data_IF_996374536555
#
_entry.id   IF_996374536555
#
_cell.length_a   1.000
_cell.length_b   1.000
_cell.length_c   1.000
_cell.angle_alpha   90.00
_cell.angle_beta   90.00
_cell.angle_gamma   90.00
#
_symmetry.space_group_name_H-M   'P 1'
#
loop_
_entity.id
_entity.type
_entity.pdbx_description
1 polymer ?
#
# COMPACT_ATOMS: atom_id res chain seq x y z
N UNK A 1 -12.08 -11.60 -10.70
CA UNK A 1 -12.48 -11.44 -11.71
C UNK A 1 -10.96 -9.96 -11.81
N UNK A 2 -10.12 -10.01 -12.65
CA UNK A 2 -9.34 -8.71 -13.04
C UNK A 2 -10.58 -7.71 -13.42
N UNK A 3 -9.94 -6.85 -12.46
CA UNK A 3 -10.89 -4.97 -12.94
C UNK A 3 -10.64 -4.59 -14.12
N UNK A 4 -11.54 -4.66 -14.78
CA UNK A 4 -11.98 -4.56 -16.40
C UNK A 4 -10.66 -2.71 -16.07
N UNK A 5 -11.00 -2.07 -15.24
CA UNK A 5 -9.90 -0.86 -15.11
C UNK A 5 -9.16 -1.10 -15.16
N UNK A 6 -8.04 -1.84 -14.87
CA UNK A 6 -6.75 -2.05 -14.96
C UNK A 6 -6.07 -2.27 -16.19
N UNK A 7 -6.75 -2.84 -16.40
CA UNK A 7 -6.54 -3.70 -18.47
C UNK A 7 -6.58 -2.22 -19.40
N UNK A 8 -7.61 -1.19 -19.28
CA UNK A 8 -7.89 -0.25 -20.14
C UNK A 8 -6.36 0.54 -20.08
N UNK A 9 -6.24 0.94 -18.69
CA UNK A 9 -5.17 1.15 -18.19
C UNK A 9 -3.78 0.91 -18.67
N UNK A 10 -3.36 -0.39 -19.10
CA UNK A 10 -2.49 -1.55 -19.71
C UNK A 10 -2.50 -1.06 -21.33
N UNK A 11 -3.71 -1.11 -21.94
CA UNK A 11 -3.50 -0.86 -23.04
C UNK A 11 -3.06 0.85 -23.53
N UNK A 12 -3.77 1.53 -22.81
CA UNK A 12 -3.31 3.34 -23.25
C UNK A 12 -2.01 3.33 -23.04
N UNK A 13 -1.23 2.35 -22.16
CA UNK A 13 0.27 3.00 -21.92
C UNK A 13 0.85 1.93 -23.24
N UNK A 14 0.98 0.93 -23.70
CA UNK A 14 1.50 -0.11 -24.59
C UNK A 14 0.91 0.86 -25.87
N UNK A 15 0.10 1.26 -26.71
CA UNK A 15 -0.50 2.30 -27.39
C UNK A 15 0.33 3.18 -27.56
N UNK A 16 0.63 3.79 -26.25
CA UNK A 16 1.67 5.67 -26.48
C UNK A 16 2.86 4.80 -26.73
N UNK A 17 3.26 3.74 -26.63
CA UNK A 17 4.81 3.03 -25.85
C UNK A 17 5.35 2.19 -27.27
N UNK A 18 4.36 1.48 -27.99
CA UNK A 18 4.70 0.56 -28.38
C UNK A 18 3.93 0.47 -30.23
N UNK A 19 3.25 1.01 -30.27
CA UNK A 19 1.99 1.09 -31.46
C UNK A 19 3.26 0.96 -32.58
N UNK A 20 4.15 1.45 -32.83
CA UNK A 20 5.24 1.37 -34.16
C UNK A 20 5.18 -0.22 -34.16
N UNK A 21 5.10 -0.87 -33.60
CA UNK A 21 5.29 -2.90 -33.63
C UNK A 21 3.69 -3.03 -33.27
N UNK A 22 2.74 -2.63 -33.89
CA UNK A 22 1.53 -2.58 -33.89
C UNK A 22 0.93 -4.44 -34.04
N UNK A 23 1.97 -4.85 -35.18
CA UNK A 23 2.20 -6.10 -36.43
C UNK A 23 3.14 -7.05 -35.50
N UNK A 24 3.72 -7.03 -35.13
CA UNK A 24 4.37 -7.91 -34.51
C UNK A 24 3.94 -8.46 -33.09
N UNK A 25 3.59 -7.43 -32.28
CA UNK A 25 2.71 -7.52 -30.94
C UNK A 25 1.31 -8.24 -31.21
N UNK A 26 0.80 -8.06 -32.53
CA UNK A 26 -0.72 -8.75 -32.88
C UNK A 26 -0.55 -10.15 -33.21
N UNK A 27 0.99 -10.57 -33.77
CA UNK A 27 1.60 -12.08 -33.76
C UNK A 27 1.88 -12.58 -32.75
N UNK A 28 2.35 -12.08 -31.63
CA UNK A 28 2.55 -12.66 -30.69
C UNK A 28 1.40 -13.20 -29.13
N UNK A 29 0.56 -12.54 -29.65
CA UNK A 29 -0.88 -12.29 -28.80
C UNK A 29 -1.67 -13.13 -30.00
N UNK A 30 -1.03 -13.68 -30.68
CA UNK A 30 -1.92 -14.98 -31.26
C UNK A 30 -3.23 -14.91 -32.25
N UNK A 31 -3.32 -13.02 -32.78
CA UNK A 31 -4.14 -12.63 -33.67
C UNK A 31 -3.68 -13.80 -34.78
N UNK A 32 -4.88 -13.69 -36.03
CA UNK A 32 -4.42 -14.71 -37.25
C UNK A 32 -3.95 -13.56 -38.45
N UNK A 33 -3.16 -13.94 -39.38
CA UNK A 33 -2.24 -13.40 -40.50
C UNK A 33 -3.35 -12.32 -41.75
N UNK A 34 -4.78 -13.30 -41.23
CA UNK A 34 -5.71 -12.79 -42.06
C UNK A 34 -6.45 -11.16 -41.25
N UNK A 35 -6.57 -11.24 -40.55
CA UNK A 35 -6.93 -10.22 -39.11
C UNK A 35 -6.01 -8.92 -39.45
N UNK A 36 -4.42 -9.51 -39.34
CA UNK A 36 -3.80 -8.22 -38.92
C UNK A 36 -3.51 -7.40 -40.68
N UNK A 37 -3.82 -8.11 -41.26
CA UNK A 37 -3.78 -7.73 -43.04
C UNK A 37 -5.21 -6.55 -43.12
N UNK A 38 -6.46 -7.61 -42.20
CA UNK A 38 -7.81 -6.88 -42.78
C UNK A 38 -7.29 -4.81 -41.72
N UNK A 39 -6.98 -5.07 -40.51
CA UNK A 39 -6.29 -3.89 -39.94
C UNK A 39 -5.60 -3.19 -40.25
N UNK A 40 -4.42 -3.52 -41.04
CA UNK A 40 -3.09 -2.54 -42.11
C UNK A 40 -4.23 -2.10 -43.54
N UNK A 41 -5.10 -2.65 -43.98
CA UNK A 41 -5.76 -1.94 -45.21
C UNK A 41 -7.12 -0.85 -45.04
N UNK A 42 -7.46 -0.89 -43.46
CA UNK A 42 -8.02 0.00 -43.12
C UNK A 42 -8.52 1.14 -42.94
N UNK A 43 -9.07 1.83 -44.06
CA UNK A 43 -9.17 3.41 -43.73
C UNK A 43 -9.69 4.02 -42.36
N UNK A 44 -10.30 3.28 -41.67
CA UNK A 44 -10.74 3.21 -40.03
C UNK A 44 -9.85 3.63 -38.59
N UNK A 45 -8.87 2.88 -39.15
CA UNK A 45 -7.80 3.24 -38.48
C UNK A 45 -6.17 3.89 -38.77
N UNK A 46 -5.93 4.95 -39.34
CA UNK A 46 -4.99 5.80 -39.69
C UNK A 46 -3.69 5.71 -39.27
N UNK A 47 -3.46 5.54 -38.48
CA UNK A 47 -2.42 5.86 -37.20
C UNK A 47 -2.11 4.45 -36.97
N UNK A 48 -0.40 4.01 -36.52
CA UNK A 48 -0.16 2.92 -35.94
C UNK A 48 -0.83 2.41 -34.65
N UNK A 49 -1.47 3.63 -33.51
CA UNK A 49 -2.01 4.00 -32.57
C UNK A 49 -3.37 3.37 -32.38
N UNK A 50 -4.26 3.95 -33.57
CA UNK A 50 -5.55 3.13 -33.93
C UNK A 50 -5.75 1.65 -33.96
N UNK A 51 -4.40 0.89 -34.52
CA UNK A 51 -3.96 -0.48 -35.37
C UNK A 51 -3.66 -0.57 -33.86
N UNK A 52 -2.72 -0.12 -33.07
CA UNK A 52 -2.12 -0.96 -31.99
C UNK A 52 -3.76 -1.19 -30.98
N UNK A 53 -4.34 -0.17 -30.88
CA UNK A 53 -5.65 -0.20 -30.08
C UNK A 53 -6.80 -1.15 -30.28
N UNK A 54 -6.84 -1.38 -31.56
CA UNK A 54 -7.74 -2.22 -32.14
C UNK A 54 -7.25 -3.88 -32.30
N UNK A 55 -6.22 -3.92 -31.96
CA UNK A 55 -5.74 -5.69 -31.89
C UNK A 55 -5.80 -5.51 -30.46
N UNK A 56 -5.11 -5.14 -29.51
CA UNK A 56 -5.04 -5.09 -28.42
C UNK A 56 -6.73 -5.15 -27.49
N UNK A 57 -7.58 -4.87 -28.29
CA UNK A 57 -9.40 -4.75 -28.03
C UNK A 57 -9.68 -5.77 -28.45
N UNK A 58 -9.14 -6.02 -29.46
CA UNK A 58 -9.62 -7.75 -29.82
C UNK A 58 -9.15 -8.93 -29.28
N UNK A 59 -7.60 -8.73 -29.14
CA UNK A 59 -7.45 -10.39 -28.34
C UNK A 59 -7.65 -10.46 -27.06
N UNK A 60 -7.90 -8.92 -26.19
CA UNK A 60 -8.63 -9.64 -25.22
C UNK A 60 -10.30 -9.32 -24.92
N UNK A 61 -11.10 -9.50 -26.18
CA UNK A 61 -12.01 -9.88 -26.32
C UNK A 61 -12.12 -11.86 -26.55
N UNK A 62 -11.10 -11.81 -27.49
CA UNK A 62 -10.89 -13.40 -27.34
C UNK A 62 -9.99 -14.47 -26.35
N UNK A 63 -9.47 -13.63 -25.75
CA UNK A 63 -8.52 -14.23 -24.89
C UNK A 63 -9.35 -14.86 -24.13
N UNK A 64 -8.93 -16.38 -23.83
CA UNK A 64 -9.71 -17.36 -22.51
C UNK A 64 -8.57 -17.90 -21.44
N UNK A 65 -7.31 -16.75 -21.34
CA UNK A 65 -6.58 -16.52 -20.23
C UNK A 65 -6.92 -16.20 -19.07
N UNK A 66 -6.40 -16.95 -18.34
CA UNK A 66 -6.97 -16.36 -16.59
C UNK A 66 -5.99 -15.62 -16.11
N UNK A 67 -5.01 -15.07 -17.04
CA UNK A 67 -3.79 -13.94 -16.68
C UNK A 67 -3.42 -13.01 -17.86
N UNK A 68 -4.15 -12.51 -18.36
CA UNK A 68 -4.22 -11.62 -19.27
C UNK A 68 -3.13 -10.72 -19.76
N UNK A 69 -2.71 -9.88 -18.55
CA UNK A 69 -1.99 -9.16 -18.09
C UNK A 69 -0.13 -9.71 -18.15
N UNK A 70 -0.15 -11.05 -17.80
CA UNK A 70 1.04 -11.88 -17.86
C UNK A 70 1.36 -12.64 -19.38
N UNK A 71 -0.17 -12.26 -19.97
CA UNK A 71 -0.02 -13.05 -21.83
C UNK A 71 1.03 -11.85 -22.30
N UNK A 72 0.04 -10.41 -21.99
CA UNK A 72 0.31 -9.14 -22.57
C UNK A 72 2.08 -9.22 -22.60
N UNK A 73 2.47 -8.93 -20.95
CA UNK A 73 3.91 -8.80 -20.86
C UNK A 73 4.82 -9.79 -21.39
N UNK A 74 4.36 -10.94 -21.82
CA UNK A 74 5.14 -12.49 -22.52
C UNK A 74 4.98 -11.69 -23.85
N UNK A 75 4.13 -11.30 -24.39
CA UNK A 75 4.38 -10.70 -25.73
C UNK A 75 5.21 -9.57 -26.18
N UNK A 76 5.04 -8.54 -24.86
CA UNK A 76 5.95 -7.68 -25.02
C UNK A 76 7.36 -8.03 -25.10
N UNK A 77 7.85 -8.62 -24.03
CA UNK A 77 9.21 -9.05 -23.77
C UNK A 77 9.63 -10.17 -25.15
N UNK A 78 8.91 -10.56 -26.19
CA UNK A 78 9.25 -11.22 -27.24
C UNK A 78 9.20 -10.34 -28.73
N UNK A 79 8.41 -9.77 -28.08
CA UNK A 79 9.09 -8.27 -29.63
C UNK A 79 9.80 -7.12 -28.93
N UNK A 80 10.88 -7.93 -27.93
CA UNK A 80 12.06 -6.75 -27.52
C UNK A 80 11.48 -5.33 -26.77
N UNK A 81 10.33 -5.54 -26.00
CA UNK A 81 9.85 -4.15 -25.52
C UNK A 81 9.59 -4.37 -24.01
N UNK A 82 10.96 -4.76 -23.50
CA UNK A 82 10.99 -5.37 -21.83
C UNK A 82 11.03 -4.25 -21.47
N UNK A 83 11.57 -3.04 -21.51
CA UNK A 83 10.97 -2.32 -20.73
C UNK A 83 9.77 -1.38 -20.66
N UNK A 84 9.05 -1.58 -21.72
CA UNK A 84 7.15 -1.53 -21.68
C UNK A 84 6.81 -2.53 -20.97
N UNK A 85 7.20 -3.67 -21.08
CA UNK A 85 6.38 -5.05 -20.13
C UNK A 85 6.74 -4.78 -18.81
N UNK A 86 7.97 -4.12 -18.24
CA UNK A 86 8.38 -3.83 -17.23
C UNK A 86 7.55 -2.48 -16.21
N UNK A 87 7.26 -1.63 -16.84
CA UNK A 87 6.27 -0.82 -16.85
C UNK A 87 4.79 -0.56 -16.68
N UNK A 88 4.41 -1.90 -17.31
CA UNK A 88 2.78 -2.44 -16.74
C UNK A 88 2.75 -3.04 -15.67
N UNK A 89 4.28 -3.19 -15.09
CA UNK A 89 4.25 -3.52 -13.53
C UNK A 89 3.44 -2.40 -12.61
N UNK A 90 4.17 -0.64 -13.44
CA UNK A 90 3.57 0.27 -13.02
C UNK A 90 2.21 0.63 -13.03
N UNK A 91 1.39 0.16 -13.97
CA UNK A 91 -0.18 0.23 -14.41
C UNK A 91 -0.82 -0.80 -13.27
N UNK A 92 -0.43 -1.45 -12.44
CA UNK A 92 -1.30 -2.11 -11.94
C UNK A 92 -1.47 -1.56 -10.59
N UNK A 93 -2.60 -0.77 -10.31
CA UNK A 93 -3.55 -0.83 -9.58
C UNK A 93 -3.49 -2.11 -8.57
N UNK A 94 -2.74 -3.01 -8.34
CA UNK A 94 -2.82 -3.56 -7.00
C UNK A 94 -1.83 -2.35 -6.13
N UNK A 95 -3.13 -2.06 -5.69
CA UNK A 95 -2.84 -0.91 -4.50
C UNK A 95 -1.96 -2.15 -3.66
N UNK A 96 -0.58 -1.86 -3.30
CA UNK A 96 0.20 -3.14 -2.76
C UNK A 96 -0.33 -3.49 -1.74
N UNK A 97 -0.46 -5.00 -1.94
CA UNK A 97 -1.48 -5.70 -0.88
C UNK A 97 -0.02 -5.59 0.59
N UNK A 98 -1.04 -5.45 1.63
CA UNK A 98 -0.47 -5.16 2.84
C UNK A 98 -1.05 -4.36 3.42
N UNK A 99 -0.16 -3.89 4.45
CA UNK A 99 -0.83 -3.08 5.89
C UNK A 99 -0.60 -1.77 5.45
N UNK A 100 -1.88 -1.29 5.15
CA UNK A 100 -1.72 0.88 5.55
C UNK A 100 -1.39 0.91 6.28
N UNK A 101 -1.92 0.80 7.44
CA UNK A 101 -1.48 1.50 8.63
C UNK A 101 -0.56 0.36 9.68
N UNK A 102 0.17 0.76 10.32
CA UNK A 102 0.99 0.45 11.43
C UNK A 102 1.21 0.83 12.06
N UNK A 103 0.47 0.02 13.80
CA UNK A 103 0.45 1.09 15.02
C UNK A 103 1.58 0.31 16.07
N UNK A 104 2.42 0.99 16.16
CA UNK A 104 3.23 0.78 17.35
C UNK A 104 3.14 1.16 18.38
N UNK A 105 3.64 0.24 19.69
CA UNK A 105 3.31 0.23 20.67
C UNK A 105 4.51 -0.60 21.85
N UNK A 106 4.23 -0.41 22.88
CA UNK A 106 4.85 -0.85 23.71
C UNK A 106 3.86 -2.28 24.06
N UNK A 107 3.89 -3.57 24.38
CA UNK A 107 3.43 -4.91 24.82
C UNK A 107 2.48 -4.70 25.59
N UNK A 108 3.27 -3.72 27.03
CA UNK A 108 1.52 -3.09 28.31
C UNK A 108 0.78 -2.22 28.05
N UNK A 109 0.61 -1.83 26.27
CA UNK A 109 -0.57 -0.90 26.59
C UNK A 109 -1.74 -1.60 25.39
N UNK A 110 -0.66 -3.04 25.31
CA UNK A 110 -1.77 -3.45 24.29
C UNK A 110 -3.34 -3.49 24.85
N UNK A 111 -3.79 -4.68 25.59
CA UNK A 111 -5.06 -4.50 26.08
C UNK A 111 -5.89 -3.54 26.82
N UNK A 112 -5.39 -2.29 27.28
CA UNK A 112 -6.03 -1.01 27.89
C UNK A 112 -5.87 -0.03 27.19
N UNK A 113 -5.41 0.05 25.71
CA UNK A 113 -5.57 0.99 24.75
C UNK A 113 -5.53 0.75 22.93
N UNK A 114 -4.08 -0.36 22.90
CA UNK A 114 -4.37 -0.65 21.25
C UNK A 114 -5.60 -1.69 20.73
N UNK A 115 -5.68 -2.41 21.76
CA UNK A 115 -6.73 -3.50 20.63
C UNK A 115 -7.95 -3.15 21.09
N UNK A 116 -8.27 -2.19 21.89
CA UNK A 116 -9.77 -1.05 21.42
C UNK A 116 -9.71 -0.30 20.66
N UNK A 117 -8.86 0.15 20.12
CA UNK A 117 -8.10 1.17 18.90
C UNK A 117 -8.27 0.67 17.75
N UNK A 118 -8.00 -0.70 17.64
CA UNK A 118 -7.69 -1.50 16.37
C UNK A 118 -9.22 -1.76 16.18
N UNK A 119 -10.04 -2.51 17.59
CA UNK A 119 -11.01 -2.75 16.97
C UNK A 119 -12.48 -1.72 16.63
N UNK A 120 -12.15 -0.35 16.88
CA UNK A 120 -12.37 0.55 16.45
C UNK A 120 -12.33 1.07 15.33
N UNK A 121 -11.40 1.01 14.54
CA UNK A 121 -10.57 1.18 13.16
C UNK A 121 -10.98 -0.06 12.53
N UNK A 122 -11.22 -1.10 13.08
CA UNK A 122 -12.26 -1.78 12.00
C UNK A 122 -13.36 -2.33 12.04
N UNK A 123 -14.27 -1.44 12.66
CA UNK A 123 -15.95 -0.94 12.33
C UNK A 123 -15.91 -1.21 11.10
N UNK A 124 -17.50 -1.72 10.74
CA UNK A 124 -18.09 -1.66 9.73
C UNK A 124 -17.60 -0.58 8.80
N UNK A 125 -17.21 -0.53 7.33
CA UNK A 125 -17.10 0.43 6.19
C UNK A 125 -16.16 1.34 6.71
N UNK A 126 -15.22 1.06 7.67
CA UNK A 126 -13.70 1.71 8.19
C UNK A 126 -12.92 0.74 7.11
N UNK A 127 -11.82 0.34 8.24
CA UNK A 127 -9.86 -0.48 7.97
C UNK A 127 -10.80 -1.93 7.39
N UNK A 128 -10.03 -2.68 6.80
CA UNK A 128 -10.33 -4.17 6.97
C UNK A 128 -9.20 -4.49 7.89
N UNK A 129 -9.02 -5.90 8.38
CA UNK A 129 -8.36 -6.69 9.20
C UNK A 129 -6.81 -6.55 8.51
N UNK A 130 -6.78 -6.68 6.98
CA UNK A 130 -5.63 -6.73 5.98
C UNK A 130 -4.90 -5.38 5.74
N UNK A 131 -5.16 -4.36 6.17
CA UNK A 131 -5.10 -2.86 6.35
C UNK A 131 -4.38 -2.47 7.89
N UNK A 132 -4.62 -3.14 8.53
CA UNK A 132 -3.70 -2.32 10.06
C UNK A 132 -2.65 -3.91 10.60
N UNK A 133 -1.44 -3.49 10.46
CA UNK A 133 -0.66 -4.36 11.45
C UNK A 133 -0.44 -3.91 12.76
N UNK A 134 -0.82 -4.47 13.67
CA UNK A 134 -0.43 -3.80 14.67
C UNK A 134 -0.15 -5.74 15.83
N UNK A 135 1.02 -5.88 16.79
CA UNK A 135 1.42 -6.86 16.90
C UNK A 135 0.55 -8.19 17.17
N UNK A 136 0.88 -9.20 15.96
CA UNK A 136 0.00 -10.09 15.65
C UNK A 136 -0.06 -11.23 16.63
N UNK A 137 -1.58 -11.23 16.71
CA UNK A 137 -1.91 -12.60 17.47
C UNK A 137 -1.87 -13.95 16.26
N UNK A 138 -0.83 -13.77 15.55
CA UNK A 138 -0.57 -15.13 14.62
C UNK A 138 0.68 -15.58 14.32
N UNK A 139 2.12 -15.24 15.14
CA UNK A 139 3.03 -15.70 14.91
C UNK A 139 2.90 -16.79 15.80
N UNK A 140 3.83 -18.02 15.25
CA UNK A 140 3.23 -19.30 15.61
C UNK A 140 4.86 -19.54 16.30
N UNK A 141 4.87 -20.20 17.34
CA UNK A 141 6.35 -20.62 18.14
C UNK A 141 7.02 -20.91 16.61
N UNK A 142 8.00 -19.76 16.62
CA UNK A 142 9.67 -20.36 15.80
C UNK A 142 9.28 -19.51 14.59
N UNK A 143 8.36 -18.26 14.08
CA UNK A 143 8.02 -17.35 13.92
C UNK A 143 9.05 -16.30 14.19
N UNK A 144 9.62 -15.57 13.19
CA UNK A 144 10.87 -14.41 13.44
C UNK A 144 9.55 -13.00 13.33
N UNK A 145 9.10 -12.73 14.84
CA UNK A 145 8.71 -11.12 14.81
C UNK A 145 9.40 -10.33 13.92
N UNK A 146 10.52 -10.39 14.17
CA UNK A 146 11.50 -9.13 13.68
C UNK A 146 11.15 -9.35 12.23
N UNK A 147 11.25 -10.49 11.66
CA UNK A 147 11.36 -10.20 9.85
C UNK A 147 9.83 -9.91 9.69
N UNK A 148 8.66 -10.00 10.46
CA UNK A 148 7.46 -9.66 10.31
C UNK A 148 7.09 -8.41 9.99
N UNK A 149 7.79 -7.61 11.28
CA UNK A 149 7.44 -6.07 11.50
C UNK A 149 8.31 -5.44 10.29
N UNK A 150 9.88 -5.97 9.75
CA UNK A 150 10.57 -5.34 9.04
C UNK A 150 9.90 -5.58 7.42
N UNK A 151 9.48 -6.40 7.52
CA UNK A 151 8.88 -6.57 6.29
C UNK A 151 7.24 -5.79 5.69
N UNK A 152 6.45 -5.43 6.79
CA UNK A 152 5.35 -4.86 7.30
C UNK A 152 6.18 -3.54 7.05
N UNK A 153 7.02 -2.61 7.77
CA UNK A 153 7.94 -1.45 7.52
C UNK A 153 8.22 -1.58 6.24
N UNK A 154 8.83 -1.87 5.78
CA UNK A 154 9.31 -2.20 3.90
C UNK A 154 8.16 -2.13 2.94
N UNK A 155 6.86 -2.58 3.41
CA UNK A 155 5.64 -2.58 2.45
C UNK A 155 5.87 -1.36 1.81
N UNK A 156 5.31 -1.13 0.40
CA UNK A 156 4.93 0.22 0.01
C UNK A 156 3.59 -0.10 0.23
N UNK A 157 2.88 -0.73 0.19
CA UNK A 157 0.98 -0.54 1.13
C UNK A 157 1.17 0.46 1.98
N UNK A 158 2.26 0.50 3.34
CA UNK A 158 2.24 1.33 4.16
C UNK A 158 2.26 2.84 3.93
N UNK A 159 0.92 3.15 4.36
CA UNK A 159 1.00 4.74 4.64
C UNK A 159 1.06 5.40 5.21
N UNK A 160 0.94 5.38 6.65
CA UNK A 160 0.54 5.52 8.10
C UNK A 160 1.24 4.96 9.50
N UNK A 161 2.00 5.56 9.77
CA UNK A 161 2.71 5.25 11.16
C UNK A 161 1.93 5.28 12.34
N UNK A 162 1.02 4.67 13.03
CA UNK A 162 0.15 5.14 14.15
C UNK A 162 1.60 4.97 15.53
N UNK A 163 1.69 5.60 15.88
CA UNK A 163 2.87 5.76 16.96
C UNK A 163 2.15 5.84 18.34
N UNK A 164 1.81 4.96 19.03
CA UNK A 164 1.55 5.08 20.27
C UNK A 164 2.31 5.01 21.68
N UNK A 165 2.82 6.38 22.07
CA UNK A 165 4.33 7.02 22.57
C UNK A 165 3.20 6.81 24.26
N UNK A 166 3.90 6.01 24.95
CA UNK A 166 3.28 5.64 26.57
C UNK A 166 4.46 6.04 27.23
N UNK A 167 4.16 5.84 28.59
CA UNK A 167 5.66 5.83 29.46
C UNK A 167 6.41 4.13 29.52
N UNK A 168 5.58 3.49 29.00
CA UNK A 168 6.32 2.40 28.64
C UNK A 168 7.67 2.23 27.51
N UNK A 169 6.98 3.19 26.28
CA UNK A 169 7.84 3.26 24.95
C UNK A 169 9.14 4.15 25.64
N UNK A 170 8.91 5.46 26.24
CA UNK A 170 9.97 5.62 26.59
C UNK A 170 10.83 5.37 27.73
N UNK A 171 10.16 4.26 28.89
CA UNK A 171 11.06 3.41 29.08
C UNK A 171 11.97 2.69 29.04
N UNK A 172 11.58 1.98 27.75
CA UNK A 172 11.96 1.13 26.37
C UNK A 172 13.26 1.52 25.45
N UNK A 173 14.33 0.66 25.70
CA UNK A 173 15.49 1.27 25.08
C UNK A 173 15.94 1.55 23.26
N UNK A 174 15.26 0.50 22.99
CA UNK A 174 15.24 -0.49 21.55
C UNK A 174 14.28 -0.65 20.64
N UNK A 175 12.88 -1.15 21.16
CA UNK A 175 12.16 -1.53 19.75
C UNK A 175 11.48 -0.68 18.79
N UNK A 176 10.44 0.13 19.64
CA UNK A 176 9.45 1.28 19.12
C UNK A 176 10.48 2.30 18.44
N UNK A 177 11.79 2.27 18.95
CA UNK A 177 12.52 3.30 18.51
C UNK A 177 12.88 3.20 16.55
N UNK A 178 13.23 1.46 17.04
CA UNK A 178 13.84 0.90 15.48
C UNK A 178 12.94 1.14 14.64
N UNK A 179 11.59 0.82 14.61
CA UNK A 179 10.11 0.93 13.87
C UNK A 179 9.55 2.46 13.54
N UNK A 180 10.23 3.46 14.37
CA UNK A 180 9.74 4.54 13.95
C UNK A 180 11.42 4.89 12.89
N UNK A 181 12.46 4.93 13.31
CA UNK A 181 13.40 5.84 12.14
C UNK A 181 13.27 4.49 11.06
N UNK A 182 12.67 3.29 10.84
CA UNK A 182 12.58 2.74 9.65
C UNK A 182 11.22 3.82 8.74
N UNK A 183 10.14 3.73 9.33
CA UNK A 183 9.11 4.11 9.08
C UNK A 183 9.54 5.77 8.48
N UNK A 184 9.90 6.25 9.56
CA UNK A 184 10.56 8.19 8.87
C UNK A 184 11.48 7.67 7.95
N UNK A 185 12.55 7.16 8.25
CA UNK A 185 13.38 6.48 6.71
C UNK A 185 12.35 6.65 5.20
N UNK A 186 12.01 6.13 5.54
CA UNK A 186 10.43 5.55 3.93
C UNK A 186 9.84 6.76 3.61
N UNK A 187 9.89 7.81 4.42
CA UNK A 187 8.62 9.22 4.63
C UNK A 187 7.48 8.50 5.08
N UNK A 188 7.45 7.88 5.72
CA UNK A 188 5.78 7.33 6.10
C UNK A 188 5.31 8.44 7.08
N UNK A 189 4.10 8.55 6.69
CA UNK A 189 3.63 9.71 7.52
C UNK A 189 2.93 9.03 9.09
N UNK A 190 3.77 10.04 10.00
CA UNK A 190 3.83 9.53 11.45
C UNK A 190 2.19 10.13 12.09
N UNK A 191 1.49 9.41 12.82
CA UNK A 191 0.55 10.12 13.57
C UNK A 191 1.10 9.51 15.29
N UNK A 192 1.25 10.78 16.07
CA UNK A 192 1.69 10.48 17.54
C UNK A 192 0.70 10.21 18.20
N UNK A 193 0.08 9.52 19.33
CA UNK A 193 -0.68 8.98 20.24
C UNK A 193 0.36 9.45 21.65
N UNK A 194 -0.19 9.98 22.24
CA UNK A 194 0.48 10.20 24.03
C UNK A 194 -0.30 9.62 25.14
N UNK A 195 -0.09 8.59 25.01
CA UNK A 195 -1.06 8.06 26.37
C UNK A 195 -0.51 8.09 27.46
N UNK A 196 -1.45 8.77 28.04
CA UNK A 196 -0.72 9.38 29.67
C UNK A 196 -1.67 8.41 30.83
N UNK A 197 -0.79 8.14 31.64
CA UNK A 197 -1.38 8.17 33.44
C UNK A 197 -1.37 9.30 34.00
N UNK A 198 -2.06 9.47 35.29
CA UNK A 198 -2.32 10.40 36.00
C UNK A 198 -0.56 10.89 36.68
N UNK A 199 -0.14 9.45 36.60
CA UNK A 199 1.74 9.85 37.42
C UNK A 199 2.28 9.91 36.42
N UNK A 200 2.22 10.41 34.86
CA UNK A 200 3.21 10.73 34.17
C UNK A 200 3.41 11.96 33.69
N UNK A 201 4.03 12.70 35.20
CA UNK A 201 4.25 13.81 35.11
C UNK A 201 5.28 14.41 34.06
N UNK A 202 5.23 15.47 33.72
CA UNK A 202 6.30 16.01 32.40
C UNK A 202 6.75 15.28 31.46
N UNK A 203 5.61 14.32 30.82
CA UNK A 203 5.53 13.13 29.69
C UNK A 203 6.13 14.24 28.34
N UNK A 204 5.60 15.85 28.09
CA UNK A 204 6.16 16.14 27.19
C UNK A 204 7.79 17.16 26.98
N UNK A 205 7.95 16.71 28.24
CA UNK A 205 9.76 16.85 28.61
C UNK A 205 10.36 15.71 28.11
N UNK A 206 9.99 14.30 28.60
CA UNK A 206 10.16 12.93 28.72
C UNK A 206 10.29 12.50 27.22
N UNK A 207 8.82 12.78 26.49
CA UNK A 207 9.10 12.68 25.06
C UNK A 207 10.05 13.74 24.23
N UNK A 208 10.13 15.02 24.64
CA UNK A 208 11.80 15.78 24.16
C UNK A 208 13.05 15.43 24.19
N UNK A 209 12.99 14.72 25.65
CA UNK A 209 14.74 14.35 25.48
C UNK A 209 14.56 12.66 24.85
N UNK A 210 13.88 12.04 24.57
CA UNK A 210 14.58 10.85 23.85
C UNK A 210 14.53 11.08 22.55
N UNK A 211 16.15 11.04 22.55
CA UNK A 211 16.51 11.60 21.98
C UNK A 211 16.43 11.31 20.10
N UNK A 212 16.49 10.34 20.08
CA UNK A 212 15.73 9.52 18.42
C UNK A 212 14.41 9.81 18.16
N UNK A 213 13.62 11.07 19.03
CA UNK A 213 12.04 11.19 18.64
C UNK A 213 12.83 12.57 18.40
N UNK A 214 13.58 13.28 18.12
CA UNK A 214 13.93 14.77 18.24
C UNK A 214 13.21 15.17 17.11
N UNK A 215 11.95 16.34 16.91
CA UNK A 215 11.06 16.97 16.49
C UNK A 215 9.25 16.03 16.66
N UNK A 216 9.10 15.55 17.46
CA UNK A 216 8.23 14.50 17.64
C UNK A 216 7.23 15.63 18.62
N UNK A 217 7.85 16.65 19.12
CA UNK A 217 7.46 17.57 19.91
C UNK A 217 7.07 18.54 19.28
N UNK A 218 7.19 18.52 18.64
CA UNK A 218 6.51 19.48 17.43
C UNK A 218 5.63 19.21 16.25
N UNK A 219 5.47 17.66 16.39
CA UNK A 219 4.13 17.28 15.88
C UNK A 219 2.98 17.35 17.00
N UNK A 220 1.33 17.56 16.38
CA UNK A 220 0.61 18.18 17.03
C UNK A 220 -0.34 16.22 17.56
N UNK A 221 0.60 16.15 18.57
CA UNK A 221 0.40 14.33 19.12
C UNK A 221 -1.51 14.67 19.78
N UNK A 222 -2.16 13.47 19.09
CA UNK A 222 -3.38 13.04 19.75
C UNK A 222 -3.25 12.90 21.42
N UNK A 223 -3.18 13.45 22.58
CA UNK A 223 -3.67 13.13 23.70
C UNK A 223 -4.57 11.97 24.47
N UNK A 224 -4.12 11.22 24.77
CA UNK A 224 -5.39 10.57 25.54
C UNK A 224 -4.98 9.86 26.84
N UNK A 225 -6.04 10.15 27.85
CA UNK A 225 -5.24 9.80 29.42
C UNK A 225 -6.15 8.46 28.92
N UNK A 226 -5.69 7.31 29.85
CA UNK A 226 -6.07 6.15 29.98
C UNK A 226 -7.25 5.91 30.92
N UNK A 227 -7.95 7.04 31.51
CA UNK A 227 -9.25 6.48 31.81
C UNK A 227 -10.30 7.27 31.59
N UNK A 228 -9.73 8.13 30.01
CA UNK A 228 -10.64 8.44 28.93
C UNK A 228 -10.69 7.70 27.80
N UNK A 229 -10.39 6.61 27.63
CA UNK A 229 -10.02 5.65 26.59
C UNK A 229 -11.55 5.57 25.40
N UNK A 230 -11.92 4.77 26.43
CA UNK A 230 -13.63 4.74 25.88
C UNK A 230 -14.19 5.88 25.40
N UNK A 231 -13.97 7.32 25.67
CA UNK A 231 -14.74 8.37 25.34
C UNK A 231 -13.96 9.05 23.94
N UNK A 232 -12.57 8.92 23.66
CA UNK A 232 -11.58 9.26 22.63
C UNK A 232 -12.03 8.61 21.97
N UNK A 233 -11.78 7.50 21.90
CA UNK A 233 -11.30 6.07 20.81
C UNK A 233 -12.15 6.41 19.67
N UNK A 234 -13.74 6.88 19.18
CA UNK A 234 -13.92 7.21 18.17
C UNK A 234 -13.54 8.04 16.96
N UNK A 235 -13.44 9.46 17.88
CA UNK A 235 -12.58 10.64 17.82
C UNK A 235 -11.38 10.08 16.80
N UNK A 236 -10.58 9.31 18.03
CA UNK A 236 -9.22 9.67 17.35
C UNK A 236 -8.90 8.01 15.86
N UNK A 237 -9.97 7.04 16.11
CA UNK A 237 -10.08 6.50 15.31
C UNK A 237 -10.56 7.61 13.33
N UNK A 238 -11.25 8.01 13.88
CA UNK A 238 -12.00 9.38 12.69
C UNK A 238 -10.44 9.69 12.03
N UNK A 239 -10.05 10.48 12.88
CA UNK A 239 -8.90 11.22 12.76
C UNK A 239 -7.60 10.71 12.04
N UNK A 240 -7.92 9.11 12.32
CA UNK A 240 -6.63 8.51 11.92
C UNK A 240 -7.27 7.99 10.19
N UNK A 241 -8.60 7.28 10.36
CA UNK A 241 -9.17 7.23 9.23
C UNK A 241 -9.34 8.36 7.93
N UNK A 242 -9.63 9.61 8.30
CA UNK A 242 -9.51 10.64 7.86
C UNK A 242 -8.21 11.16 7.03
N UNK A 243 -6.96 10.69 7.28
CA UNK A 243 -5.95 10.60 6.80
C UNK A 243 -5.37 11.25 5.75
N UNK A 244 -5.28 11.94 4.92
CA UNK A 244 -5.23 12.06 3.42
C UNK A 244 -4.36 10.53 2.67
N UNK A 245 -3.66 10.31 3.29
CA UNK A 245 -3.22 9.39 2.26
C UNK A 245 -3.84 7.63 2.89
N UNK A 246 -4.91 7.82 3.59
CA UNK A 246 -5.40 6.62 3.48
C UNK A 246 -6.96 6.88 2.60
N UNK A 247 -6.74 7.60 2.57
CA UNK A 247 -8.22 7.78 1.04
C UNK A 247 -7.54 7.49 -0.31
#
# INVERSE_FOLDING_TARGET
MLDLVNMKGCIKKVVSSVSYKWDDLARELGLERGEIETIRRDSQYPGPDDKCREILERWLEKTTSTDPLRDLKTALIDIRERRTAQSLDIGATATPTGAKVFVSHASEDKEEFVEPLVQELLQPNRLQKSDVFYDKHSLKPGDDLWTEIEAALRNPALKLFVFVISRHVLSQKTWPKYEYELAHARGVRIFPIWLVREEDEDFSQKVSEYDTMRGLERLLAERVHVNEVEEKLPSIAGKIIAQPQLQ
#
